data_IF_380918611521
#
_entry.id   IF_380918611521
#
_cell.length_a   1.000
_cell.length_b   1.000
_cell.length_c   1.000
_cell.angle_alpha   90.00
_cell.angle_beta   90.00
_cell.angle_gamma   90.00
#
_symmetry.space_group_name_H-M   'P 1'
#
loop_
_entity.id
_entity.type
_entity.pdbx_description
1 polymer ?
#
# COMPACT_ATOMS: atom_id res chain seq x y z
N UNK A 1 11.51 9.96 6.29
CA UNK A 1 10.54 9.02 6.33
C UNK A 1 10.16 8.86 4.93
N UNK A 2 10.17 7.47 4.91
CA UNK A 2 9.96 7.20 3.44
C UNK A 2 8.91 7.01 2.91
N UNK A 3 8.47 7.55 1.99
CA UNK A 3 6.44 7.30 1.18
C UNK A 3 6.01 6.05 1.12
N UNK A 4 7.27 4.89 0.63
CA UNK A 4 6.71 3.80 0.45
C UNK A 4 6.45 3.15 1.88
N UNK A 5 6.93 3.42 2.84
CA UNK A 5 6.78 2.91 4.63
C UNK A 5 5.24 3.92 4.92
N UNK A 6 4.68 4.85 4.70
CA UNK A 6 3.74 5.32 4.86
C UNK A 6 2.25 5.00 4.21
N UNK A 7 2.61 4.11 2.36
CA UNK A 7 1.97 3.63 1.82
C UNK A 7 1.96 1.96 1.75
N UNK A 8 2.97 1.23 2.80
CA UNK A 8 2.30 0.25 2.89
C UNK A 8 1.69 -0.03 4.55
N UNK A 9 1.70 1.24 5.21
CA UNK A 9 1.10 1.38 6.29
C UNK A 9 -0.70 1.68 5.92
N UNK A 10 -1.11 2.17 5.47
CA UNK A 10 -2.23 2.30 4.66
C UNK A 10 -2.50 1.25 3.80
N UNK A 11 -1.92 0.32 3.37
CA UNK A 11 -2.37 -1.08 2.72
C UNK A 11 -2.43 -1.78 3.71
N UNK A 12 -1.83 -1.82 4.69
CA UNK A 12 -2.03 -2.77 6.09
C UNK A 12 -3.30 -2.70 6.99
N UNK A 13 -3.42 -1.19 6.71
CA UNK A 13 -5.04 -0.54 7.39
C UNK A 13 -5.80 -0.91 6.51
N UNK A 14 -5.79 -0.82 5.44
CA UNK A 14 -7.50 -1.66 4.71
C UNK A 14 -7.44 -3.14 4.87
N UNK A 15 -6.29 -3.84 4.82
CA UNK A 15 -6.02 -4.85 5.11
C UNK A 15 -7.11 -5.26 6.45
N UNK A 16 -6.79 -4.83 7.42
CA UNK A 16 -7.32 -4.56 9.01
C UNK A 16 -8.54 -4.41 9.08
N UNK A 17 -9.46 -3.13 8.13
CA UNK A 17 -10.37 -2.72 7.96
C UNK A 17 -11.35 -3.98 7.31
N UNK A 18 -10.91 -4.51 6.07
CA UNK A 18 -11.40 -5.74 5.51
C UNK A 18 -12.03 -6.56 6.36
N UNK A 19 -10.42 -6.97 7.21
CA UNK A 19 -11.28 -8.23 7.78
C UNK A 19 -11.93 -7.88 8.79
N UNK A 20 -12.19 -6.35 9.21
CA UNK A 20 -13.63 -6.43 10.07
C UNK A 20 -14.95 -6.33 9.26
N UNK A 21 -14.92 -5.67 8.58
CA UNK A 21 -16.08 -5.67 8.00
C UNK A 21 -17.15 -6.43 7.15
N UNK A 22 -18.42 -6.27 7.66
CA UNK A 22 -18.93 -7.54 6.84
C UNK A 22 -19.88 -7.55 5.82
N UNK A 23 -19.46 -6.46 5.31
CA UNK A 23 -19.90 -6.52 4.08
C UNK A 23 -19.21 -6.55 3.01
N UNK A 24 -19.57 -7.35 1.71
CA UNK A 24 -18.53 -8.03 0.99
C UNK A 24 -18.04 -7.42 0.00
N UNK A 25 -18.91 -6.34 -0.57
CA UNK A 25 -18.69 -5.29 -1.80
C UNK A 25 -17.44 -4.31 -0.57
N UNK A 26 -17.86 -3.97 0.50
CA UNK A 26 -16.57 -2.79 0.72
C UNK A 26 -15.75 -3.67 1.30
N UNK A 27 -15.47 -4.97 1.41
CA UNK A 27 -14.36 -5.92 1.54
C UNK A 27 -13.77 -5.92 0.50
N UNK A 28 -14.14 -5.77 -0.43
CA UNK A 28 -13.40 -6.04 -1.82
C UNK A 28 -12.82 -4.86 -1.98
N UNK A 29 -13.60 -3.45 -2.37
CA UNK A 29 -12.87 -2.32 -2.29
C UNK A 29 -11.84 -1.87 -1.35
N UNK A 30 -11.69 -2.51 0.07
CA UNK A 30 -10.76 -2.11 0.92
C UNK A 30 -9.70 -2.89 0.06
N UNK A 31 -9.99 -4.37 -0.20
CA UNK A 31 -8.95 -4.74 -0.87
C UNK A 31 -8.13 -4.38 -2.29
N UNK A 32 -8.96 -3.71 -2.78
CA UNK A 32 -8.52 -3.33 -4.16
C UNK A 32 -7.32 -1.71 -3.73
N UNK A 33 -7.85 -1.28 -2.76
CA UNK A 33 -7.18 -0.10 -2.25
C UNK A 33 -5.62 -0.48 -1.61
N UNK A 34 -5.44 -1.74 -0.82
CA UNK A 34 -4.52 -2.18 -0.40
C UNK A 34 -3.82 -2.47 -1.57
N UNK A 35 -4.00 -3.38 -2.32
CA UNK A 35 -3.18 -3.26 -3.64
C UNK A 35 -2.82 -2.55 -4.33
N UNK A 36 -3.48 -1.15 -4.44
CA UNK A 36 -3.15 -0.38 -5.45
C UNK A 36 -2.23 0.59 -3.96
N UNK A 37 -2.56 0.41 -2.65
CA UNK A 37 -1.08 1.42 -2.04
C UNK A 37 0.22 0.50 -2.23
N UNK A 38 -0.20 -1.25 -2.25
CA UNK A 38 1.34 -1.65 -2.08
C UNK A 38 2.13 -0.98 -3.65
N UNK A 39 1.25 -1.70 -4.83
CA UNK A 39 1.90 -0.68 -5.89
C UNK A 39 2.55 0.49 -5.92
N UNK A 40 1.86 1.57 -5.14
CA UNK A 40 2.53 2.56 -5.34
C UNK A 40 3.70 2.89 -4.00
N UNK A 41 3.99 1.85 -3.22
CA UNK A 41 4.82 1.43 -2.67
C UNK A 41 5.81 0.94 -3.20
N UNK A 42 6.08 -0.14 -3.96
CA UNK A 42 7.17 -0.41 -4.94
C UNK A 42 7.82 0.66 -5.95
N UNK A 43 6.42 1.55 -6.37
CA UNK A 43 7.14 2.39 -7.57
C UNK A 43 8.12 3.14 -6.45
N UNK A 44 7.95 3.71 -4.84
CA UNK A 44 8.61 4.46 -4.55
C UNK A 44 9.55 4.16 -4.20
N UNK A 45 9.60 2.52 -3.62
CA UNK A 45 10.78 1.86 -3.88
C UNK A 45 11.75 1.93 -4.91
N UNK A 46 11.14 2.04 -5.81
CA UNK A 46 12.26 1.88 -7.28
C UNK A 46 12.46 2.40 -7.68
N UNK A 47 12.30 3.87 -6.77
CA UNK A 47 12.39 5.14 -7.56
C UNK A 47 13.34 6.32 -6.68
N UNK A 48 13.73 5.29 -5.52
CA UNK A 48 14.10 5.76 -4.61
C UNK A 48 15.31 6.24 -5.05
N UNK A 49 16.10 7.15 -5.03
CA UNK A 49 17.07 8.13 -5.39
C UNK A 49 18.46 7.53 -5.11
N UNK A 50 18.66 7.17 -3.89
CA UNK A 50 19.46 6.88 -3.17
C UNK A 50 19.81 6.04 -3.95
N UNK A 51 19.79 4.70 -3.83
CA UNK A 51 19.60 3.61 -4.98
C UNK A 51 19.86 3.43 -5.87
N UNK A 52 19.10 3.96 -6.51
CA UNK A 52 19.18 3.82 -7.84
C UNK A 52 20.49 4.76 -7.77
N UNK A 53 19.94 5.47 -7.37
CA UNK A 53 21.14 6.21 -7.75
C UNK A 53 21.96 5.77 -8.23
N UNK A 54 22.58 5.54 -7.40
CA UNK A 54 23.35 5.63 -7.61
C UNK A 54 23.49 5.15 -8.94
N UNK A 55 23.04 4.98 -9.37
CA UNK A 55 22.64 4.70 -10.38
C UNK A 55 23.50 5.17 -10.82
#
# INVERSE_FOLDING_TARGET
MAKADAYRRYASECVRIAQQTTSAAEKDLLLQMAETWRRLAERADERKPGDGGGA
#
